data_IF_745273124989
#
_entry.id   IF_745273124989
#
_cell.length_a   1.000
_cell.length_b   1.000
_cell.length_c   1.000
_cell.angle_alpha   90.00
_cell.angle_beta   90.00
_cell.angle_gamma   90.00
#
_symmetry.space_group_name_H-M   'P 1'
#
loop_
_entity.id
_entity.type
_entity.pdbx_description
1 polymer ?
#
# COMPACT_ATOMS: atom_id res chain seq x y z
N UNK A 1 16.93 9.57 -16.26
CA UNK A 1 17.19 8.58 -15.92
C UNK A 1 15.36 8.81 -14.62
N UNK A 2 14.55 8.43 -15.13
CA UNK A 2 13.49 8.86 -13.94
C UNK A 2 12.83 8.16 -12.68
N UNK A 3 13.18 8.42 -11.80
CA UNK A 3 12.62 7.45 -10.22
C UNK A 3 11.10 8.31 -9.91
N UNK A 4 10.46 6.72 -9.29
CA UNK A 4 9.88 7.22 -9.05
C UNK A 4 9.60 6.27 -7.20
N UNK A 5 8.59 6.73 -6.08
CA UNK A 5 8.77 5.60 -4.92
C UNK A 5 7.11 5.46 -5.19
N UNK A 6 6.52 3.94 -5.33
CA UNK A 6 5.15 4.36 -4.75
C UNK A 6 4.41 3.57 -4.12
N UNK A 7 3.73 3.55 -3.21
CA UNK A 7 2.86 3.12 -2.40
C UNK A 7 2.27 1.91 -2.74
N UNK A 8 2.32 0.39 -2.87
CA UNK A 8 2.54 -0.66 -3.16
C UNK A 8 1.36 -1.63 -2.04
N UNK A 9 -0.27 -1.40 -1.80
CA UNK A 9 -0.93 -2.11 -1.25
C UNK A 9 -1.05 -3.75 -1.46
N UNK A 10 -1.25 -4.13 -2.40
CA UNK A 10 -1.30 -5.44 -3.21
C UNK A 10 -2.74 -5.08 -3.53
N UNK A 11 -3.67 -4.35 -3.59
CA UNK A 11 -4.96 -3.93 -3.70
C UNK A 11 -5.08 -2.88 -5.32
N UNK A 12 -6.31 -3.02 -6.15
CA UNK A 12 -6.38 -2.86 -7.35
C UNK A 12 -5.64 -1.15 -8.00
N UNK A 13 -5.78 -0.43 -7.38
CA UNK A 13 -5.49 1.18 -7.15
C UNK A 13 -3.67 1.38 -7.46
N UNK A 14 -3.41 0.57 -6.65
CA UNK A 14 -1.74 0.54 -6.44
C UNK A 14 -1.69 0.07 -7.07
N UNK A 15 -2.05 -1.03 -8.05
CA UNK A 15 -1.24 -1.78 -9.11
C UNK A 15 -1.44 -1.42 -10.23
N UNK A 16 -2.88 -0.72 -10.77
CA UNK A 16 -2.78 0.37 -11.89
C UNK A 16 -1.74 1.58 -11.83
N UNK A 17 -1.54 1.78 -10.54
CA UNK A 17 -0.52 2.82 -10.73
C UNK A 17 0.87 2.78 -10.74
N UNK A 18 1.43 1.11 -10.44
CA UNK A 18 2.64 0.70 -10.97
C UNK A 18 2.97 0.47 -12.92
N UNK A 19 1.65 0.09 -13.05
CA UNK A 19 1.66 -0.19 -14.48
C UNK A 19 1.75 1.28 -15.03
N UNK A 20 1.01 2.55 -14.18
CA UNK A 20 1.23 3.43 -15.10
C UNK A 20 2.58 4.10 -15.33
N UNK A 21 3.26 3.42 -13.72
CA UNK A 21 4.69 4.78 -13.76
C UNK A 21 5.60 3.94 -15.11
N UNK A 22 4.87 2.70 -15.36
CA UNK A 22 5.79 2.33 -16.52
C UNK A 22 5.56 2.50 -17.71
N UNK A 23 4.28 2.83 -17.95
CA UNK A 23 3.85 3.77 -19.27
C UNK A 23 4.23 5.14 -19.36
N UNK A 24 4.38 5.93 -18.14
CA UNK A 24 5.02 7.00 -18.28
C UNK A 24 6.61 7.41 -18.32
N UNK A 25 7.12 6.25 -18.57
CA UNK A 25 8.86 6.33 -18.54
C UNK A 25 9.68 6.47 -17.38
N UNK A 26 9.21 5.62 -16.65
CA UNK A 26 9.73 5.45 -14.81
C UNK A 26 10.75 4.55 -15.21
N UNK A 27 11.96 4.50 -14.98
CA UNK A 27 13.49 3.62 -14.91
C UNK A 27 13.93 2.82 -13.79
N UNK A 28 13.38 3.61 -12.77
CA UNK A 28 13.57 3.23 -11.39
C UNK A 28 12.47 3.10 -10.35
N UNK A 29 11.60 2.35 -10.47
CA UNK A 29 10.48 2.29 -9.53
C UNK A 29 10.47 1.56 -8.14
N UNK A 30 10.73 2.39 -7.37
CA UNK A 30 11.03 1.78 -5.55
C UNK A 30 9.76 1.53 -4.90
N UNK A 31 9.01 0.33 -5.00
CA UNK A 31 7.49 0.19 -3.88
C UNK A 31 7.88 0.17 -2.73
N UNK A 32 7.05 0.88 -2.15
CA UNK A 32 6.85 0.29 -0.19
C UNK A 32 6.01 -0.32 0.03
N UNK A 33 5.32 -1.04 0.47
CA UNK A 33 4.57 -2.28 1.32
C UNK A 33 3.99 -1.58 2.49
N UNK A 34 3.52 -1.39 3.55
CA UNK A 34 3.29 -1.12 4.50
C UNK A 34 2.36 -2.10 5.43
N UNK A 35 3.23 -2.89 6.09
CA UNK A 35 2.88 -3.66 7.56
C UNK A 35 2.46 -3.38 8.67
N UNK A 36 1.28 -2.88 8.79
CA UNK A 36 0.07 -1.91 9.92
C UNK A 36 -0.72 -3.14 10.68
N UNK A 37 -0.40 -4.39 10.50
CA UNK A 37 -1.53 -5.38 10.94
C UNK A 37 -2.92 -5.34 10.28
N UNK A 38 -2.64 -4.71 9.28
CA UNK A 38 -4.37 -5.27 8.71
C UNK A 38 -4.99 -6.31 8.53
N UNK A 39 -6.08 -6.22 8.30
CA UNK A 39 -7.01 -7.77 8.68
C UNK A 39 -6.78 -8.62 7.55
N UNK A 40 -6.45 -7.84 5.96
CA UNK A 40 -6.16 -8.23 4.78
C UNK A 40 -4.77 -8.79 5.01
N UNK A 41 -4.33 -9.71 5.60
CA UNK A 41 -2.83 -10.54 4.92
C UNK A 41 -2.60 -10.77 3.69
N UNK A 42 -4.42 -11.52 3.29
CA UNK A 42 -3.50 -11.67 1.75
C UNK A 42 -3.33 -10.85 0.94
N UNK A 43 -3.62 -9.29 1.39
CA UNK A 43 -3.03 -7.95 0.65
C UNK A 43 -1.78 -8.05 0.22
N UNK A 44 -0.98 -8.38 1.26
CA UNK A 44 0.47 -8.64 1.48
C UNK A 44 0.98 -9.35 0.61
N UNK A 45 0.43 -10.81 0.59
CA UNK A 45 1.35 -11.37 -0.44
C UNK A 45 0.55 -11.21 -1.89
N UNK A 46 -0.43 -10.87 -2.12
CA UNK A 46 -0.54 -10.11 -3.27
C UNK A 46 0.70 -9.42 -4.33
N UNK A 47 0.68 -8.10 -3.25
CA UNK A 47 2.16 -7.28 -3.61
C UNK A 47 3.39 -7.94 -4.09
N UNK A 48 3.81 -9.62 -3.44
CA UNK A 48 4.94 -9.92 -4.58
C UNK A 48 4.29 -10.70 -5.63
N UNK A 49 3.56 -11.67 -5.75
CA UNK A 49 2.97 -11.95 -6.72
C UNK A 49 2.69 -10.81 -8.14
N UNK A 50 2.14 -9.56 -7.90
CA UNK A 50 1.98 -8.21 -8.59
C UNK A 50 3.48 -8.15 -8.70
N UNK A 51 4.78 -7.50 -8.00
CA UNK A 51 6.10 -7.18 -8.47
C UNK A 51 6.49 -8.69 -9.41
N UNK A 52 6.46 -9.98 -9.12
CA UNK A 52 6.70 -10.85 -10.16
C UNK A 52 5.93 -10.89 -11.31
N UNK A 53 4.65 -10.87 -11.58
CA UNK A 53 4.26 -10.43 -12.54
C UNK A 53 4.39 -9.56 -13.32
N UNK A 54 4.94 -7.91 -13.02
CA UNK A 54 5.40 -6.70 -13.53
C UNK A 54 6.79 -7.27 -14.13
N UNK A 55 7.80 -7.84 -13.38
CA UNK A 55 9.02 -7.95 -14.09
C UNK A 55 9.15 -9.18 -15.01
N UNK A 56 8.21 -10.11 -14.73
CA UNK A 56 8.23 -10.83 -16.14
C UNK A 56 7.50 -10.27 -17.22
N UNK A 57 6.39 -9.70 -17.34
CA UNK A 57 6.14 -8.71 -18.34
C UNK A 57 7.19 -8.22 -18.68
N UNK A 58 7.86 -6.91 -18.46
CA UNK A 58 8.92 -6.28 -19.09
C UNK A 58 10.67 -6.53 -18.30
N UNK A 59 10.60 -8.01 -18.57
CA UNK A 59 11.91 -8.72 -18.35
C UNK A 59 12.95 -8.18 -19.43
N UNK A 60 12.54 -8.11 -20.15
CA UNK A 60 13.07 -7.64 -21.86
C UNK A 60 13.51 -6.58 -22.01
N UNK A 61 12.84 -5.24 -20.77
CA UNK A 61 13.14 -3.81 -21.26
C UNK A 61 14.20 -3.57 -20.32
N UNK A 62 15.20 -2.93 -21.76
CA UNK A 62 16.39 -2.36 -20.65
C UNK A 62 16.17 -1.17 -19.78
N UNK A 63 16.41 -0.92 -18.85
CA UNK A 63 17.07 0.09 -17.66
C UNK A 63 15.54 0.39 -17.00
N UNK A 64 14.85 -0.52 -17.08
CA UNK A 64 13.74 -1.10 -15.99
C UNK A 64 14.19 -1.65 -14.70
N UNK A 65 14.39 -1.23 -13.72
CA UNK A 65 13.90 -1.79 -12.29
C UNK A 65 12.80 -1.58 -11.29
N UNK A 66 12.90 -2.49 -11.22
CA UNK A 66 11.40 -2.15 -9.77
C UNK A 66 11.59 -2.84 -8.54
N UNK A 67 12.11 -2.30 -7.55
CA UNK A 67 11.79 -2.89 -5.84
C UNK A 67 10.89 -2.82 -4.89
N UNK A 68 11.07 -4.28 -4.44
CA UNK A 68 9.75 -3.77 -3.09
C UNK A 68 10.31 -3.74 -2.03
N UNK A 69 10.06 -3.03 -0.97
CA UNK A 69 10.47 -2.84 0.22
C UNK A 69 9.17 -2.98 1.29
N UNK A 70 8.87 -4.21 2.02
CA UNK A 70 7.71 -3.90 3.09
C UNK A 70 8.73 -3.17 4.45
N UNK A 71 7.88 -2.56 5.03
CA UNK A 71 7.86 -1.98 6.38
C UNK A 71 6.97 -2.34 7.62
N UNK A 72 7.65 -2.81 8.55
CA UNK A 72 6.59 -2.80 9.51
C UNK A 72 6.53 -1.65 10.47
N UNK A 73 5.18 -1.24 10.32
CA UNK A 73 4.79 -0.30 11.22
C UNK A 73 3.36 -0.32 12.23
N UNK A 74 3.48 -2.16 12.74
CA UNK A 74 2.30 -2.37 13.32
C UNK A 74 2.14 -1.51 14.58
N UNK A 75 2.80 -0.34 15.25
CA UNK A 75 2.68 0.58 16.21
C UNK A 75 1.66 1.51 15.64
N UNK A 76 1.43 1.57 14.86
CA UNK A 76 0.17 2.05 14.63
C UNK A 76 -1.36 1.68 15.33
N UNK A 77 -1.42 0.19 16.11
CA UNK A 77 -2.66 -0.17 16.66
C UNK A 77 -2.25 0.51 17.76
N UNK A 78 -1.16 1.07 18.20
CA UNK A 78 -1.22 1.94 19.74
C UNK A 78 -1.30 3.61 19.60
N UNK A 79 -1.56 3.62 18.09
CA UNK A 79 -2.00 5.07 18.17
C UNK A 79 -3.94 5.28 17.30
N UNK A 80 -4.48 3.99 16.82
CA UNK A 80 -5.47 3.90 16.84
C UNK A 80 -5.76 2.36 17.09
N UNK A 81 -5.95 1.87 18.49
CA UNK A 81 -6.63 1.12 18.63
C UNK A 81 -8.00 0.60 18.66
N UNK A 82 -8.94 1.58 18.02
CA UNK A 82 -10.24 1.14 18.06
C UNK A 82 -10.43 0.85 16.62
N UNK A 83 -9.54 1.31 15.91
CA UNK A 83 -9.86 0.92 14.24
C UNK A 83 -10.04 -0.43 13.97
N UNK A 84 -10.99 -0.90 13.19
CA UNK A 84 -11.22 -2.13 12.35
C UNK A 84 -10.22 -2.65 11.51
N UNK A 85 -9.60 -1.80 10.82
CA UNK A 85 -8.09 -1.87 10.31
C UNK A 85 -6.91 -2.65 10.74
N UNK A 86 -6.84 -2.44 12.17
CA UNK A 86 -5.46 -2.88 12.68
C UNK A 86 -5.92 -3.45 13.89
N UNK A 87 -7.66 -3.17 15.12
CA UNK A 87 -8.16 -4.58 15.61
C UNK A 87 -9.34 -5.56 15.14
N UNK A 88 -8.46 -6.69 14.87
CA UNK A 88 -9.58 -7.92 14.96
C UNK A 88 -10.68 -8.08 15.28
N UNK A 89 -10.65 -7.02 16.69
CA UNK A 89 -11.75 -7.54 17.58
C UNK A 89 -12.99 -6.59 17.16
N UNK A 90 -12.50 -5.27 16.24
CA UNK A 90 -14.04 -4.87 15.78
C UNK A 90 -14.21 -5.00 14.26
N UNK A 91 -15.61 -5.77 13.76
CA UNK A 91 -15.58 -5.90 12.54
C UNK A 91 -15.50 -4.39 11.78
N UNK A 92 -15.91 -4.69 10.40
CA UNK A 92 -15.43 -3.64 9.31
C UNK A 92 -16.70 -3.21 9.56
N UNK A 93 -17.38 -1.72 9.54
CA UNK A 93 -18.65 -1.58 9.45
C UNK A 93 -19.52 -1.63 7.70
N UNK A 94 -20.55 -1.87 7.66
CA UNK A 94 -21.49 -1.97 6.46
C UNK A 94 -21.60 -0.66 6.07
N UNK A 95 -21.75 -0.41 4.86
CA UNK A 95 -21.77 0.83 4.33
C UNK A 95 -23.09 1.80 4.97
N UNK A 96 -24.13 1.24 5.12
CA UNK A 96 -25.34 1.45 6.01
C UNK A 96 -24.80 2.08 7.17
N UNK A 97 -24.45 1.50 8.00
CA UNK A 97 -23.54 2.04 8.98
C UNK A 97 -22.47 3.10 9.03
N UNK A 98 -21.69 3.33 8.15
CA UNK A 98 -20.71 4.39 7.95
C UNK A 98 -21.81 5.54 8.02
N UNK A 99 -23.31 5.68 6.97
CA UNK A 99 -23.82 6.74 6.65
C UNK A 99 -24.02 7.41 8.23
N UNK A 100 -23.57 8.77 8.17
CA UNK A 100 -23.82 9.90 9.57
C UNK A 100 -22.70 9.77 10.28
N UNK A 101 -21.53 9.11 10.26
CA UNK A 101 -20.52 9.06 11.10
C UNK A 101 -19.29 9.80 10.31
N UNK A 102 -18.90 10.88 11.18
CA UNK A 102 -17.78 11.98 11.09
C UNK A 102 -16.68 11.35 10.81
N UNK A 103 -16.37 10.08 11.38
CA UNK A 103 -15.01 9.16 11.52
C UNK A 103 -15.64 7.82 11.07
N UNK A 104 -15.54 7.20 10.31
CA UNK A 104 -16.21 5.20 9.95
C UNK A 104 -14.56 5.05 11.13
N UNK A 105 -15.21 4.05 11.70
CA UNK A 105 -14.80 2.73 12.60
C UNK A 105 -13.49 2.19 11.77
N UNK A 106 -13.24 2.04 10.44
CA UNK A 106 -11.45 1.91 10.06
C UNK A 106 -11.12 2.95 9.56
N UNK A 107 -11.13 4.14 10.17
CA UNK A 107 -10.46 5.16 10.42
C UNK A 107 -9.51 4.92 10.60
N UNK A 108 -8.35 4.93 10.45
CA UNK A 108 -6.78 5.23 11.16
C UNK A 108 -6.04 6.84 10.99
N UNK A 109 -6.29 7.96 12.31
CA UNK A 109 -5.25 8.98 12.19
C UNK A 109 -4.51 9.22 11.44
N UNK A 110 -4.03 10.03 10.57
CA UNK A 110 -3.35 10.40 9.86
C UNK A 110 -2.39 9.36 8.64
N UNK A 111 -3.06 8.47 8.29
CA UNK A 111 -2.33 6.72 7.80
C UNK A 111 -1.94 7.45 6.56
N UNK A 112 -2.37 7.87 5.45
CA UNK A 112 -1.75 8.02 4.05
C UNK A 112 -0.71 9.71 4.52
N UNK A 113 -0.97 10.32 4.79
CA UNK A 113 -0.15 11.37 5.59
C UNK A 113 1.58 10.63 5.81
N UNK A 114 1.42 9.87 7.35
CA UNK A 114 2.89 8.69 7.52
C UNK A 114 3.18 8.11 6.26
N UNK A 115 2.52 7.07 5.82
CA UNK A 115 3.05 6.54 4.77
C UNK A 115 3.64 7.63 3.24
N UNK A 116 2.99 8.29 3.04
CA UNK A 116 3.85 9.86 2.34
C UNK A 116 5.05 10.55 2.84
N UNK A 117 4.70 10.70 3.87
CA UNK A 117 6.02 10.77 4.94
C UNK A 117 7.78 9.99 4.90
N UNK A 118 7.25 8.56 4.82
CA UNK A 118 8.04 7.67 4.57
C UNK A 118 8.87 7.58 3.51
N UNK A 119 7.39 7.45 2.42
CA UNK A 119 7.88 7.74 0.72
C UNK A 119 8.87 8.87 0.67
N UNK A 120 8.63 9.77 1.43
CA UNK A 120 9.51 11.09 0.71
C UNK A 120 10.98 10.84 1.35
N UNK A 121 10.75 10.35 2.62
CA UNK A 121 12.41 9.63 3.14
C UNK A 121 13.03 9.13 2.14
N UNK A 122 12.79 8.33 1.47
CA UNK A 122 13.20 6.97 0.68
C UNK A 122 14.18 7.46 -0.42
#
# INVERSE_FOLDING_TARGET
MKKLVLTLSGGMDSSVLLYMAQDRGYDEIHTVTFDYGQRHKRELACVKKQIDNFNKLFSGWFNLTVTNKILDVKYIKDIAPTSSLTNTDIDNPNISEMAGDAQPVSYVPFRNLMFLSICSSY
#
